data_IF_244950336526
#
_entry.id   IF_244950336526
#
_cell.length_a   1.000
_cell.length_b   1.000
_cell.length_c   1.000
_cell.angle_alpha   90.00
_cell.angle_beta   90.00
_cell.angle_gamma   90.00
#
_symmetry.space_group_name_H-M   'P 1'
#
loop_
_entity.id
_entity.type
_entity.pdbx_description
1 polymer ?
#
# COMPACT_ATOMS: atom_id res chain seq x y z
N UNK A 1 -13.78 0.80 14.03
CA UNK A 1 -14.33 0.96 12.46
C UNK A 1 -13.29 1.75 11.67
N UNK A 2 -12.32 2.23 11.97
CA UNK A 2 -11.51 2.31 10.87
C UNK A 2 -11.62 4.24 10.93
N UNK A 3 -12.92 4.39 10.30
CA UNK A 3 -13.04 5.92 9.94
C UNK A 3 -13.94 5.73 9.17
N UNK A 4 -14.82 6.71 8.82
CA UNK A 4 -15.75 7.48 8.27
C UNK A 4 -17.08 7.80 9.26
N UNK A 5 -18.22 6.72 8.81
CA UNK A 5 -19.49 7.72 9.60
C UNK A 5 -19.30 7.48 11.07
N UNK A 6 -18.34 6.52 11.85
CA UNK A 6 -17.86 6.23 13.18
C UNK A 6 -17.62 8.06 13.97
N UNK A 7 -16.66 8.52 12.98
CA UNK A 7 -15.83 9.88 14.14
C UNK A 7 -16.97 10.89 13.96
N UNK A 8 -18.04 11.26 13.68
CA UNK A 8 -18.90 12.34 14.52
C UNK A 8 -19.38 11.55 15.54
N UNK A 9 -20.19 10.88 15.54
CA UNK A 9 -20.64 9.97 16.84
C UNK A 9 -19.59 10.20 18.10
N UNK A 10 -18.39 9.88 17.85
CA UNK A 10 -17.26 9.88 18.90
C UNK A 10 -16.88 11.18 19.10
N UNK A 11 -16.85 11.93 18.20
CA UNK A 11 -16.69 13.69 18.33
C UNK A 11 -17.79 13.62 19.33
N UNK A 12 -19.15 14.00 19.17
CA UNK A 12 -20.42 14.34 19.92
C UNK A 12 -19.71 13.56 21.46
N UNK A 13 -19.81 12.41 21.60
CA UNK A 13 -19.41 12.00 22.93
C UNK A 13 -18.76 12.60 23.70
N UNK A 14 -17.76 13.39 23.27
CA UNK A 14 -16.47 13.96 24.14
C UNK A 14 -17.71 14.95 24.93
N UNK A 15 -18.88 15.18 24.82
CA UNK A 15 -19.31 16.30 25.98
C UNK A 15 -20.02 15.20 26.89
N UNK A 16 -19.87 14.42 27.07
CA UNK A 16 -20.57 13.13 27.55
C UNK A 16 -19.80 12.71 28.68
N UNK A 17 -19.68 12.75 29.94
CA UNK A 17 -19.02 12.74 30.88
C UNK A 17 -18.91 11.08 31.22
N UNK A 18 -19.91 10.17 31.08
CA UNK A 18 -19.85 8.89 31.38
C UNK A 18 -19.23 8.34 29.86
N UNK A 19 -19.45 9.03 28.69
CA UNK A 19 -18.68 8.53 27.31
C UNK A 19 -17.21 9.26 26.86
N UNK A 20 -17.42 10.10 27.11
CA UNK A 20 -15.93 11.26 26.87
C UNK A 20 -14.91 10.25 27.11
N UNK A 21 -14.17 9.47 28.24
CA UNK A 21 -13.06 8.87 28.04
C UNK A 21 -13.51 7.55 27.50
N UNK A 22 -14.46 7.00 27.02
CA UNK A 22 -14.27 5.98 26.10
C UNK A 22 -13.74 6.45 24.76
N UNK A 23 -14.87 7.20 24.20
CA UNK A 23 -14.66 7.97 23.09
C UNK A 23 -13.21 8.58 22.92
N UNK A 24 -12.42 9.31 23.35
CA UNK A 24 -10.90 9.80 23.73
C UNK A 24 -9.86 9.00 24.00
N UNK A 25 -10.37 7.56 24.22
CA UNK A 25 -9.28 6.64 23.98
C UNK A 25 -9.57 6.16 22.30
N UNK A 26 -10.99 5.94 21.69
CA UNK A 26 -11.13 5.04 20.45
C UNK A 26 -10.68 6.71 19.40
N UNK A 27 -10.81 7.68 19.33
CA UNK A 27 -10.52 8.83 19.05
C UNK A 27 -8.58 8.85 19.28
N UNK A 28 -7.88 8.91 19.71
CA UNK A 28 -6.34 8.64 20.33
C UNK A 28 -6.06 7.84 19.40
N UNK A 29 -6.56 6.62 18.87
CA UNK A 29 -5.82 5.89 17.93
C UNK A 29 -6.90 5.44 16.74
N UNK A 30 -7.33 6.43 16.07
CA UNK A 30 -8.44 6.99 14.69
C UNK A 30 -7.30 7.71 13.65
N UNK A 31 -6.80 6.98 12.88
CA UNK A 31 -5.96 7.81 12.21
C UNK A 31 -6.42 8.49 11.14
N UNK A 32 -7.92 7.88 10.51
CA UNK A 32 -9.02 8.73 9.24
C UNK A 32 -9.54 9.72 9.87
N UNK A 33 -9.03 10.62 10.89
CA UNK A 33 -9.37 12.27 11.18
C UNK A 33 -9.21 13.13 9.71
N UNK A 34 -9.02 13.25 9.38
CA UNK A 34 -8.79 14.19 7.96
C UNK A 34 -9.07 15.79 8.48
N UNK A 35 -10.34 16.04 7.93
CA UNK A 35 -10.97 17.59 8.51
C UNK A 35 -10.97 17.38 9.77
N UNK A 36 -11.88 16.13 10.36
CA UNK A 36 -12.34 16.62 11.41
C UNK A 36 -11.59 16.34 12.75
N UNK A 37 -10.40 16.22 12.48
CA UNK A 37 -9.40 16.92 13.27
C UNK A 37 -9.34 18.10 13.75
N UNK A 38 -10.32 19.62 12.99
CA UNK A 38 -10.08 20.11 13.41
C UNK A 38 -11.58 20.52 14.19
N UNK A 39 -12.61 19.75 13.97
CA UNK A 39 -13.42 19.15 15.22
C UNK A 39 -13.51 19.58 16.84
N UNK A 40 -12.34 18.15 16.43
CA UNK A 40 -11.29 17.82 17.96
C UNK A 40 -10.27 19.13 18.44
N UNK A 41 -10.09 19.97 17.72
CA UNK A 41 -8.83 20.68 17.94
C UNK A 41 -9.93 21.97 18.56
N UNK A 42 -11.34 22.18 18.06
CA UNK A 42 -12.11 23.61 18.16
C UNK A 42 -12.44 23.09 19.79
N UNK A 43 -13.22 21.76 19.92
CA UNK A 43 -13.63 21.34 21.22
C UNK A 43 -12.19 21.10 22.34
N UNK A 44 -10.52 21.21 21.76
CA UNK A 44 -10.10 21.39 22.85
C UNK A 44 -9.70 23.12 23.48
N UNK A 45 -9.84 23.55 22.31
CA UNK A 45 -9.08 25.09 22.55
C UNK A 45 -10.77 25.70 23.35
N UNK A 46 -11.87 25.15 23.16
CA UNK A 46 -13.06 25.46 24.12
C UNK A 46 -12.64 24.98 25.58
N UNK A 47 -11.71 24.35 25.51
CA UNK A 47 -11.86 23.74 26.95
C UNK A 47 -12.42 22.71 27.54
N UNK A 48 -12.84 21.60 26.86
CA UNK A 48 -13.30 20.18 26.64
C UNK A 48 -11.75 19.59 27.19
N UNK A 49 -11.43 18.73 28.53
CA UNK A 49 -10.22 18.36 28.85
C UNK A 49 -10.07 17.14 27.80
N UNK A 50 -11.05 16.07 27.53
CA UNK A 50 -10.76 15.01 26.76
C UNK A 50 -10.58 15.14 25.06
N UNK A 51 -10.83 16.41 24.64
CA UNK A 51 -10.38 17.00 23.12
C UNK A 51 -8.80 17.14 23.52
N UNK A 52 -8.76 17.85 24.62
CA UNK A 52 -7.08 18.14 25.05
C UNK A 52 -6.66 17.02 25.19
N UNK A 53 -6.58 16.01 25.85
CA UNK A 53 -5.75 14.39 26.28
C UNK A 53 -5.86 13.47 24.56
N UNK A 54 -6.85 13.80 23.27
CA UNK A 54 -6.71 13.63 22.21
C UNK A 54 -5.49 14.55 21.45
N UNK A 55 -5.60 15.99 21.68
CA UNK A 55 -4.76 16.39 20.71
C UNK A 55 -3.57 16.12 21.49
N UNK A 56 -2.93 16.05 22.48
CA UNK A 56 -1.78 15.24 23.40
C UNK A 56 -1.43 13.85 22.79
N UNK A 57 -2.39 12.62 22.68
CA UNK A 57 -1.75 11.39 22.45
C UNK A 57 -1.73 11.47 21.03
N UNK A 58 -2.08 12.25 20.11
CA UNK A 58 -1.73 12.29 18.55
C UNK A 58 -0.47 13.38 18.42
N UNK A 59 -0.07 14.02 19.25
CA UNK A 59 0.79 14.99 19.23
C UNK A 59 2.29 14.25 19.82
N UNK A 60 2.21 13.01 20.69
CA UNK A 60 2.55 12.60 21.52
C UNK A 60 2.82 10.83 20.64
N UNK A 61 2.42 11.15 19.43
CA UNK A 61 2.47 9.26 18.58
C UNK A 61 1.82 8.23 19.27
N UNK A 62 1.15 8.29 20.03
CA UNK A 62 0.71 7.33 20.90
C UNK A 62 -0.03 5.88 20.23
N UNK A 63 -0.47 6.33 18.92
CA UNK A 63 -0.89 5.80 18.20
C UNK A 63 0.07 4.65 16.97
N UNK A 64 1.19 5.12 17.32
CA UNK A 64 1.96 4.58 16.63
C UNK A 64 3.20 3.78 17.88
N UNK A 65 3.72 4.33 18.89
CA UNK A 65 4.23 3.96 19.98
C UNK A 65 3.71 2.78 21.14
N UNK A 66 2.52 2.77 20.97
CA UNK A 66 1.77 1.54 21.44
C UNK A 66 1.32 -0.24 20.79
N UNK A 67 1.89 0.28 19.04
CA UNK A 67 1.98 -0.89 18.51
C UNK A 67 3.27 -1.35 18.43
N UNK A 68 3.54 -3.11 18.94
CA UNK A 68 4.37 -3.43 18.81
C UNK A 68 5.68 -3.46 17.86
N UNK A 69 6.92 -2.96 18.03
CA UNK A 69 8.09 -3.02 17.53
C UNK A 69 8.21 -3.97 16.52
N UNK A 70 8.85 -3.62 15.05
CA UNK A 70 9.59 -4.70 14.77
C UNK A 70 10.45 -5.27 15.28
N UNK A 71 10.24 -6.97 15.29
CA UNK A 71 10.90 -7.72 16.32
C UNK A 71 12.47 -7.42 15.84
N UNK A 72 13.42 -7.89 16.40
CA UNK A 72 14.72 -7.72 16.22
C UNK A 72 15.42 -9.44 15.52
N UNK A 73 14.25 -10.37 15.61
CA UNK A 73 14.83 -11.40 15.02
C UNK A 73 13.74 -11.84 14.21
N UNK A 74 12.98 -12.28 13.20
CA UNK A 74 11.60 -13.15 13.15
C UNK A 74 12.27 -14.06 12.71
N UNK A 75 11.91 -15.52 12.68
CA UNK A 75 11.96 -17.00 12.90
C UNK A 75 10.68 -16.86 11.29
N UNK A 76 11.04 -17.91 10.03
CA UNK A 76 10.44 -17.92 9.07
C UNK A 76 10.64 -19.07 8.60
N UNK A 77 9.33 -19.79 7.89
CA UNK A 77 9.77 -21.39 7.27
C UNK A 77 9.56 -20.46 5.80
N UNK A 78 10.65 -21.24 4.73
CA UNK A 78 10.73 -20.73 3.73
C UNK A 78 9.39 -21.28 2.94
N UNK A 79 8.92 -20.61 1.86
CA UNK A 79 8.32 -21.06 0.92
C UNK A 79 8.49 -20.23 -0.53
N UNK A 80 9.29 -21.16 -0.66
CA UNK A 80 10.66 -20.98 -2.15
C UNK A 80 9.41 -20.89 -3.50
N UNK A 81 9.40 -20.19 -4.45
CA UNK A 81 9.24 -20.18 -5.58
C UNK A 81 10.19 -20.14 -6.88
N UNK A 82 11.28 -21.20 -7.22
CA UNK A 82 12.23 -20.94 -8.38
C UNK A 82 11.77 -20.19 -9.34
N UNK A 83 12.67 -19.33 -10.04
CA UNK A 83 12.35 -18.54 -11.19
C UNK A 83 11.77 -17.12 -11.02
N UNK A 84 11.06 -16.55 -11.93
CA UNK A 84 10.84 -15.69 -11.91
C UNK A 84 9.16 -15.92 -11.36
N UNK A 85 8.66 -15.08 -10.55
CA UNK A 85 7.54 -15.16 -10.39
C UNK A 85 6.29 -13.55 -11.08
N UNK A 86 5.61 -13.94 -11.78
CA UNK A 86 4.79 -13.21 -12.45
C UNK A 86 3.79 -12.87 -11.40
N UNK A 87 2.62 -11.60 -11.55
CA UNK A 87 1.93 -11.58 -11.12
C UNK A 87 0.65 -12.41 -11.51
N UNK A 88 0.68 -12.09 -12.58
CA UNK A 88 -0.73 -13.05 -13.22
C UNK A 88 -0.23 -14.70 -12.75
N UNK A 89 0.19 -15.69 -12.33
CA UNK A 89 0.98 -16.76 -11.42
C UNK A 89 0.10 -16.39 -10.06
N UNK A 90 0.48 -15.31 -9.14
CA UNK A 90 -0.44 -15.32 -7.90
C UNK A 90 -2.10 -14.40 -7.87
N UNK A 91 -1.95 -14.20 -9.21
CA UNK A 91 -3.59 -13.71 -9.40
C UNK A 91 -3.62 -13.82 -11.04
N UNK A 92 -4.30 -14.79 -11.26
CA UNK A 92 -4.19 -15.17 -12.85
C UNK A 92 -5.58 -14.57 -13.35
N UNK A 93 -5.23 -14.01 -14.84
CA UNK A 93 -6.43 -13.26 -15.61
C UNK A 93 -7.97 -13.93 -15.61
N UNK A 94 -8.05 -14.87 -15.76
CA UNK A 94 -9.24 -15.36 -16.11
C UNK A 94 -10.23 -15.50 -14.52
N UNK A 95 -9.14 -15.26 -13.18
CA UNK A 95 -9.94 -15.13 -12.38
C UNK A 95 -10.14 -13.59 -11.70
N UNK A 96 -9.85 -12.89 -12.68
CA UNK A 96 -9.93 -11.41 -12.48
C UNK A 96 -11.27 -10.64 -12.22
N UNK A 97 -12.26 -11.52 -12.37
CA UNK A 97 -13.85 -11.08 -12.02
C UNK A 97 -13.73 -11.46 -10.23
N UNK A 98 -13.22 -12.34 -9.34
CA UNK A 98 -13.20 -12.87 -8.37
C UNK A 98 -12.21 -12.14 -7.36
N UNK A 99 -11.21 -11.08 -7.71
CA UNK A 99 -10.59 -9.85 -7.12
C UNK A 99 -11.00 -9.59 -5.71
N UNK A 100 -12.11 -8.92 -5.82
CA UNK A 100 -13.02 -8.61 -4.78
C UNK A 100 -12.85 -9.19 -3.41
N UNK A 101 -13.21 -10.18 -3.48
CA UNK A 101 -13.62 -11.48 -2.66
C UNK A 101 -11.81 -12.20 -2.61
N UNK A 102 -11.20 -11.34 -1.30
CA UNK A 102 -9.90 -11.64 -1.01
C UNK A 102 -9.57 -13.64 -1.25
N UNK A 103 -10.25 -14.18 0.33
CA UNK A 103 -10.15 -15.55 0.57
C UNK A 103 -10.70 -16.65 -1.12
N UNK A 104 -11.76 -16.19 -1.50
CA UNK A 104 -12.22 -16.79 -3.04
C UNK A 104 -10.77 -16.71 -3.73
N UNK A 105 -10.87 -15.48 -4.17
CA UNK A 105 -9.31 -15.33 -5.02
C UNK A 105 -8.17 -15.74 -4.95
N UNK A 106 -7.68 -15.91 -3.70
CA UNK A 106 -6.28 -16.32 -2.86
C UNK A 106 -6.58 -17.91 -3.55
N UNK A 107 -7.75 -19.05 -4.01
CA UNK A 107 -7.60 -20.57 -4.12
C UNK A 107 -6.87 -20.40 -5.56
N UNK A 108 -6.98 -19.41 -6.27
CA UNK A 108 -6.20 -19.34 -7.69
C UNK A 108 -4.76 -19.34 -7.79
N UNK A 109 -4.23 -18.72 -6.51
CA UNK A 109 -2.83 -18.39 -6.30
C UNK A 109 -1.97 -19.87 -6.45
N UNK A 110 -0.79 -19.37 -7.92
CA UNK A 110 -0.48 -20.74 -8.36
C UNK A 110 -0.86 -21.95 -8.69
N UNK A 111 -2.25 -21.66 -9.27
CA UNK A 111 -2.93 -22.92 -9.58
C UNK A 111 -2.43 -23.66 -10.78
N UNK A 112 -1.44 -23.32 -11.45
CA UNK A 112 -0.77 -23.92 -12.70
C UNK A 112 0.65 -24.41 -12.32
N UNK A 113 0.89 -25.85 -12.24
CA UNK A 113 2.02 -26.64 -11.98
C UNK A 113 3.01 -25.57 -12.07
N UNK A 114 4.29 -25.53 -11.14
CA UNK A 114 5.43 -25.17 -11.46
C UNK A 114 6.26 -25.75 -10.71
N UNK A 115 7.92 -26.04 -10.86
CA UNK A 115 8.68 -26.74 -10.54
C UNK A 115 8.95 -26.63 -8.95
N UNK A 116 8.73 -27.31 -7.96
CA UNK A 116 8.76 -27.10 -6.53
C UNK A 116 7.15 -26.63 -6.34
N UNK A 117 5.76 -26.88 -6.86
CA UNK A 117 5.12 -26.07 -7.04
C UNK A 117 3.99 -27.00 -7.11
N UNK A 118 3.32 -27.79 -5.95
CA UNK A 118 2.02 -28.87 -6.55
C UNK A 118 0.62 -28.28 -6.15
N UNK A 119 -0.07 -27.46 -7.09
CA UNK A 119 -1.24 -27.19 -6.81
C UNK A 119 -2.37 -28.27 -6.39
N UNK A 120 -3.32 -28.22 -5.88
CA UNK A 120 -4.46 -29.27 -4.60
C UNK A 120 -5.13 -29.52 -6.01
N UNK A 121 -5.57 -28.87 -6.93
CA UNK A 121 -5.84 -28.93 -8.18
C UNK A 121 -5.74 -28.47 -9.25
N UNK A 122 -4.82 -28.59 -10.13
CA UNK A 122 -4.46 -28.26 -11.49
C UNK A 122 -5.01 -27.12 -12.15
N UNK A 123 -4.86 -25.96 -12.49
CA UNK A 123 -5.53 -24.93 -13.28
C UNK A 123 -6.63 -24.07 -12.51
N UNK A 124 -7.23 -24.53 -11.23
CA UNK A 124 -8.09 -24.38 -10.47
C UNK A 124 -7.75 -23.85 -9.14
N UNK A 125 -7.31 -24.38 -8.40
CA UNK A 125 -6.97 -24.36 -6.71
C UNK A 125 -5.14 -24.67 -6.77
N UNK A 126 -4.83 -23.52 -6.16
CA UNK A 126 -3.48 -23.72 -5.77
C UNK A 126 -2.92 -24.62 -4.73
N UNK A 127 -1.90 -24.34 -4.12
CA UNK A 127 -0.90 -25.37 -3.37
C UNK A 127 -1.50 -25.16 -2.06
N UNK A 128 -2.33 -25.47 -1.46
CA UNK A 128 -2.97 -25.09 -0.56
C UNK A 128 -2.60 -26.29 0.43
N UNK A 129 -2.53 -27.13 0.34
CA UNK A 129 -1.96 -28.31 1.27
C UNK A 129 -0.64 -28.41 1.71
N UNK A 130 0.45 -27.75 0.79
CA UNK A 130 1.47 -27.51 0.79
C UNK A 130 2.00 -26.90 1.21
N UNK A 131 1.21 -24.90 1.72
CA UNK A 131 1.80 -23.80 2.59
C UNK A 131 1.19 -24.43 3.63
N UNK A 132 -0.35 -25.62 3.93
CA UNK A 132 -0.31 -26.08 5.25
C UNK A 132 0.59 -26.97 6.12
N UNK A 133 0.90 -27.78 4.75
CA UNK A 133 2.26 -28.78 5.60
C UNK A 133 3.09 -27.90 6.32
N UNK A 134 3.57 -27.00 5.31
CA UNK A 134 4.88 -26.19 5.74
C UNK A 134 4.24 -25.62 7.16
N UNK A 135 3.38 -24.24 6.96
CA UNK A 135 2.75 -24.15 8.70
C UNK A 135 2.92 -24.45 9.74
N UNK A 136 2.32 -26.55 9.41
CA UNK A 136 2.55 -27.22 10.95
C UNK A 136 4.25 -27.17 11.47
N UNK A 137 4.98 -26.42 11.00
CA UNK A 137 6.84 -26.06 11.50
C UNK A 137 6.62 -25.52 12.56
N UNK A 138 4.90 -24.40 12.67
CA UNK A 138 4.93 -23.61 14.07
C UNK A 138 5.65 -22.20 13.58
N UNK A 139 6.40 -21.64 12.77
CA UNK A 139 6.16 -20.62 12.09
C UNK A 139 5.92 -19.52 10.99
N UNK A 140 5.59 -18.65 10.90
CA UNK A 140 5.27 -17.77 9.81
C UNK A 140 5.89 -18.26 8.60
N UNK A 141 5.16 -18.04 7.39
CA UNK A 141 5.63 -18.22 6.26
C UNK A 141 6.47 -17.03 5.89
N UNK A 142 7.82 -17.16 5.18
CA UNK A 142 7.86 -16.10 3.91
C UNK A 142 7.68 -16.54 2.56
N UNK A 143 7.23 -15.85 1.16
CA UNK A 143 7.87 -15.77 0.44
C UNK A 143 8.52 -15.42 -0.58
N UNK A 144 9.58 -16.55 -0.90
CA UNK A 144 10.94 -16.74 -1.19
C UNK A 144 10.87 -16.99 -3.00
N UNK A 145 11.86 -15.76 -3.92
CA UNK A 145 11.33 -15.74 -5.36
C UNK A 145 12.73 -15.21 -6.10
N UNK A 146 13.30 -16.04 -7.26
CA UNK A 146 14.68 -15.53 -7.44
C UNK A 146 14.53 -14.15 -8.23
N UNK A 147 13.14 -14.02 -8.91
CA UNK A 147 12.64 -12.44 -9.39
C UNK A 147 11.02 -12.31 -9.01
N UNK A 148 10.56 -11.44 -8.38
CA UNK A 148 9.21 -11.79 -7.95
C UNK A 148 8.40 -9.89 -8.22
N UNK A 149 7.36 -10.69 -8.58
CA UNK A 149 6.31 -9.64 -8.66
C UNK A 149 6.46 -8.54 -10.01
N UNK A 150 6.83 -9.46 -10.97
CA UNK A 150 6.84 -8.83 -12.25
C UNK A 150 5.62 -8.70 -12.97
N UNK A 151 5.29 -7.79 -13.92
CA UNK A 151 4.27 -7.68 -14.63
C UNK A 151 2.58 -6.54 -14.39
N UNK A 152 1.44 -7.07 -14.16
CA UNK A 152 0.63 -5.90 -13.83
C UNK A 152 0.78 -5.55 -12.64
N UNK A 153 0.41 -4.30 -12.03
CA UNK A 153 -0.02 -3.99 -10.90
C UNK A 153 -1.07 -4.50 -9.86
N UNK A 154 -1.75 -5.64 -10.47
CA UNK A 154 -2.93 -5.93 -9.79
C UNK A 154 -2.27 -6.45 -8.11
N UNK A 155 -3.53 -5.62 -7.09
CA UNK A 155 -3.31 -5.79 -5.73
C UNK A 155 -3.69 -7.50 -5.21
N UNK A 156 -4.57 -7.59 -5.68
CA UNK A 156 -4.89 -9.25 -5.92
C UNK A 156 -4.05 -9.89 -5.43
N UNK A 157 -2.61 -9.81 -6.76
CA UNK A 157 -1.56 -10.61 -6.57
C UNK A 157 -0.52 -10.77 -4.80
N UNK A 158 -0.54 -9.42 -3.95
CA UNK A 158 -0.12 -9.45 -3.12
C UNK A 158 -0.77 -9.96 -2.04
N UNK A 159 -2.81 -9.42 -2.47
CA UNK A 159 -3.35 -9.87 -1.24
C UNK A 159 -3.45 -11.64 -1.33
N UNK A 160 -3.26 -12.38 -2.33
CA UNK A 160 -3.62 -13.55 -1.95
C UNK A 160 -2.72 -14.34 -1.46
N UNK A 161 -1.22 -13.68 -1.63
CA UNK A 161 0.36 -13.92 -0.94
C UNK A 161 -0.18 -13.38 1.10
N UNK A 162 -0.77 -12.58 1.14
CA UNK A 162 -0.98 -11.90 2.43
C UNK A 162 -1.81 -12.90 2.86
N UNK A 163 -2.84 -13.27 2.30
CA UNK A 163 -4.02 -14.13 2.24
C UNK A 163 -3.64 -15.64 3.58
N UNK A 164 -2.52 -16.39 2.68
CA UNK A 164 -2.05 -17.32 3.54
C UNK A 164 -0.79 -16.80 3.86
N UNK A 165 -0.08 -15.74 4.30
CA UNK A 165 1.07 -16.10 4.78
C UNK A 165 1.05 -14.26 5.47
N UNK A 166 0.69 -13.67 6.03
CA UNK A 166 0.18 -12.16 6.68
C UNK A 166 -1.11 -12.68 7.79
N UNK A 167 -1.16 -11.38 8.78
CA UNK A 167 -1.73 -11.84 9.76
C UNK A 167 -3.27 -11.00 9.96
N UNK A 168 -4.03 -11.25 10.22
CA UNK A 168 -5.08 -10.88 10.66
C UNK A 168 -5.19 -9.54 11.20
N UNK A 169 -6.26 -8.51 10.68
CA UNK A 169 -6.61 -7.41 10.86
C UNK A 169 -7.50 -7.29 11.96
N UNK A 170 -7.22 -6.66 13.14
CA UNK A 170 -8.12 -6.96 14.19
C UNK A 170 -9.67 -6.05 13.53
N UNK A 171 -10.96 -6.59 13.41
CA UNK A 171 -12.04 -5.91 12.88
C UNK A 171 -12.52 -5.94 11.62
N UNK A 172 -11.28 -6.40 11.27
CA UNK A 172 -11.49 -6.15 9.33
C UNK A 172 -11.37 -7.29 9.02
N UNK A 173 -12.89 -7.61 8.18
CA UNK A 173 -12.79 -9.18 7.76
C UNK A 173 -12.60 -9.91 6.31
N UNK A 174 -12.37 -10.73 6.19
CA UNK A 174 -11.46 -11.12 5.17
C UNK A 174 -10.31 -10.09 3.85
N UNK A 175 -9.56 -9.62 4.68
CA UNK A 175 -8.22 -8.88 4.88
C UNK A 175 -7.14 -9.17 5.66
N UNK A 176 -5.97 -9.34 5.27
CA UNK A 176 -4.35 -9.78 5.64
C UNK A 176 -3.59 -8.50 5.68
N UNK A 177 -2.70 -8.65 6.51
CA UNK A 177 -1.44 -7.80 5.89
C UNK A 177 -0.68 -8.12 6.63
N UNK A 178 0.94 -7.26 6.73
CA UNK A 178 2.14 -8.19 7.70
C UNK A 178 2.97 -8.81 6.48
N UNK A 179 3.03 -9.65 6.91
CA UNK A 179 4.14 -10.76 6.42
C UNK A 179 5.31 -10.59 6.08
N UNK A 180 6.09 -11.28 5.19
CA UNK A 180 7.37 -11.41 4.90
C UNK A 180 7.65 -11.32 3.25
N UNK A 181 8.48 -11.19 2.37
CA UNK A 181 8.75 -11.45 1.12
C UNK A 181 10.09 -11.12 0.69
N UNK A 182 10.49 -12.20 1.11
CA UNK A 182 12.25 -12.11 -0.04
C UNK A 182 12.24 -12.04 -1.37
N UNK A 183 13.49 -11.78 -2.28
CA UNK A 183 13.39 -12.04 -3.28
C UNK A 183 14.66 -11.38 -3.93
N UNK A 184 15.87 -12.27 -4.75
CA UNK A 184 16.76 -11.69 -5.42
C UNK A 184 16.58 -10.65 -6.49
N UNK A 185 15.21 -10.25 -6.83
CA UNK A 185 15.16 -9.22 -7.28
C UNK A 185 13.24 -8.64 -7.28
N UNK A 186 12.99 -7.83 -6.86
CA UNK A 186 11.41 -7.28 -6.38
C UNK A 186 10.94 -6.25 -7.14
N UNK A 187 10.03 -6.60 -8.34
CA UNK A 187 9.60 -5.71 -9.04
C UNK A 187 9.12 -4.04 -8.43
N UNK A 188 9.48 -2.72 -8.58
CA UNK A 188 8.73 -1.35 -8.05
C UNK A 188 7.56 -1.34 -7.49
N UNK A 189 6.70 -2.23 -8.31
CA UNK A 189 5.27 -1.71 -7.94
C UNK A 189 4.81 -2.92 -7.29
N UNK A 190 5.51 -4.16 -7.13
CA UNK A 190 4.38 -5.39 -5.93
C UNK A 190 5.47 -4.68 -4.96
N UNK A 191 6.94 -4.41 -4.81
CA UNK A 191 7.58 -3.87 -3.78
C UNK A 191 6.71 -2.64 -2.60
N UNK A 192 6.42 -1.88 -3.25
CA UNK A 192 5.61 -0.64 -3.45
C UNK A 192 4.35 -0.96 -2.61
N UNK A 193 3.87 -2.19 -3.25
CA UNK A 193 2.18 -2.72 -2.77
C UNK A 193 2.33 -3.91 -1.37
N UNK A 194 3.38 -4.51 -1.52
CA UNK A 194 4.27 -4.88 -0.16
C UNK A 194 3.80 -4.15 0.95
N UNK A 195 4.82 -2.84 0.72
CA UNK A 195 5.59 -2.50 1.97
C UNK A 195 3.74 -1.17 2.12
N UNK A 196 2.79 -0.90 1.06
CA UNK A 196 1.59 -0.54 1.78
C UNK A 196 0.48 -1.28 2.43
N UNK A 197 1.15 -2.46 2.21
CA UNK A 197 0.22 -3.74 3.25
C UNK A 197 0.65 -4.15 4.55
N UNK A 198 1.73 -3.66 4.58
CA UNK A 198 2.01 -3.62 5.98
C UNK A 198 3.52 -5.03 6.44
N UNK A 199 3.51 -5.37 4.74
CA UNK A 199 4.80 -6.19 4.96
C UNK A 199 5.96 -5.60 4.23
N UNK A 200 7.29 -6.83 5.17
CA UNK A 200 8.70 -6.54 4.66
C UNK A 200 8.96 -7.14 3.43
N UNK A 201 9.22 -6.38 2.78
CA UNK A 201 10.08 -7.05 1.22
C UNK A 201 11.59 -6.13 1.47
N UNK A 202 11.97 -7.54 1.13
CA UNK A 202 13.59 -7.65 1.15
C UNK A 202 14.47 -8.08 -0.17
N UNK A 203 15.42 -7.16 -1.06
CA UNK A 203 16.04 -7.63 -1.63
C UNK A 203 17.26 -8.42 -1.22
N UNK A 204 17.31 -9.72 -1.71
CA UNK A 204 18.48 -10.26 -1.00
C UNK A 204 18.70 -11.66 -2.32
N UNK A 205 19.86 -12.12 -1.82
CA UNK A 205 20.53 -13.44 -2.33
C UNK A 205 19.39 -14.37 -1.97
N UNK A 206 18.94 -15.29 -2.94
CA UNK A 206 17.82 -16.47 -2.52
C UNK A 206 18.64 -17.64 -2.31
N UNK A 207 19.36 -17.71 -3.40
CA UNK A 207 20.00 -19.19 -3.76
C UNK A 207 20.62 -19.79 -2.82
N UNK A 208 20.61 -19.60 -1.54
CA UNK A 208 20.94 -20.93 -0.28
C UNK A 208 19.78 -20.61 0.61
N UNK A 209 18.56 -20.17 -0.19
CA UNK A 209 17.11 -20.55 0.60
C UNK A 209 16.53 -21.34 -0.20
N UNK A 210 15.91 -22.75 0.88
CA UNK A 210 15.25 -23.85 -0.30
C UNK A 210 13.88 -24.20 0.23
N UNK A 211 13.14 -24.78 -0.25
CA UNK A 211 11.85 -25.01 0.20
C UNK A 211 11.95 -25.48 1.92
N UNK A 212 10.82 -24.87 2.20
CA UNK A 212 10.79 -25.27 3.99
C UNK A 212 11.77 -25.49 5.11
N UNK A 213 13.02 -24.50 4.65
CA UNK A 213 14.01 -23.98 5.52
C UNK A 213 14.10 -23.36 6.72
N UNK A 214 14.08 -23.29 7.66
CA UNK A 214 13.87 -22.79 8.62
C UNK A 214 14.64 -21.29 9.20
N UNK A 215 14.72 -20.00 8.85
CA UNK A 215 15.57 -18.99 8.86
C UNK A 215 15.24 -17.99 9.73
N UNK A 216 16.18 -17.41 10.73
CA UNK A 216 16.16 -16.63 11.57
C UNK A 216 16.95 -14.90 10.61
N UNK A 217 15.55 -13.63 10.30
CA UNK A 217 16.05 -12.64 9.51
C UNK A 217 16.25 -12.07 10.75
N UNK A 218 17.17 -11.12 10.72
CA UNK A 218 17.86 -9.72 11.80
C UNK A 218 17.21 -8.36 10.90
N UNK A 219 16.27 -7.89 11.20
CA UNK A 219 15.43 -6.56 10.36
C UNK A 219 16.90 -5.42 10.44
N UNK A 220 17.29 -5.10 11.64
CA UNK A 220 18.25 -4.24 11.65
C UNK A 220 19.94 -4.43 11.76
N UNK A 221 20.23 -5.69 11.45
CA UNK A 221 21.31 -6.62 11.63
C UNK A 221 21.66 -6.19 9.87
N UNK A 222 20.83 -6.89 9.03
CA UNK A 222 20.99 -6.88 7.44
C UNK A 222 21.09 -8.46 7.55
N UNK A 223 21.17 -9.31 8.08
CA UNK A 223 21.55 -10.85 8.07
C UNK A 223 19.94 -11.52 8.11
N UNK A 224 20.43 -12.64 7.72
CA UNK A 224 19.74 -14.51 7.07
C UNK A 224 20.27 -15.09 7.73
N UNK A 225 19.92 -15.85 8.84
CA UNK A 225 20.95 -17.20 9.16
C UNK A 225 19.59 -18.22 9.07
N UNK A 226 20.33 -19.84 8.77
CA UNK A 226 19.73 -20.36 9.24
C UNK A 226 19.60 -21.14 10.76
N UNK A 227 17.99 -21.16 11.01
CA UNK A 227 17.64 -20.94 12.79
C UNK A 227 18.03 -22.28 13.32
N UNK A 228 18.37 -23.32 12.75
CA UNK A 228 18.72 -24.17 13.37
C UNK A 228 20.33 -24.55 14.11
N UNK A 229 21.80 -23.97 12.77
CA UNK A 229 22.70 -23.96 13.32
C UNK A 229 23.31 -22.37 13.59
N UNK A 230 22.42 -21.71 13.30
CA UNK A 230 23.09 -20.23 13.16
C UNK A 230 24.11 -19.83 12.43
N UNK A 231 23.89 -20.74 10.96
CA UNK A 231 25.38 -20.38 10.32
C UNK A 231 24.83 -18.79 9.82
N UNK A 232 25.58 -17.92 9.04
CA UNK A 232 25.22 -16.74 8.13
C UNK A 232 25.03 -17.27 6.57
N UNK A 233 23.90 -17.33 6.04
CA UNK A 233 23.48 -17.40 5.12
C UNK A 233 23.61 -16.00 3.99
N UNK A 234 23.37 -15.46 4.84
CA UNK A 234 23.07 -14.01 3.30
C UNK A 234 22.85 -12.57 4.36
N UNK A 235 23.65 -11.54 3.83
CA UNK A 235 23.34 -10.30 4.63
C UNK A 235 22.75 -9.19 3.46
N UNK A 236 21.64 -8.01 3.79
CA UNK A 236 21.05 -7.51 2.98
C UNK A 236 20.83 -6.26 3.69
N UNK A 237 20.58 -4.89 2.80
CA UNK A 237 20.67 -3.93 3.06
C UNK A 237 18.72 -3.80 2.93
N UNK A 238 18.20 -2.88 4.19
CA UNK A 238 17.04 -2.50 3.52
C UNK A 238 16.93 -1.37 2.61
N UNK A 239 16.15 -1.50 2.15
CA UNK A 239 15.38 0.20 0.67
C UNK A 239 16.22 1.01 1.11
N UNK A 240 15.11 1.35 2.60
CA UNK A 240 15.17 2.75 3.74
C UNK A 240 15.30 2.19 4.56
N UNK A 241 15.60 3.05 6.25
CA UNK A 241 15.15 2.53 7.34
C UNK A 241 13.71 2.85 7.50
N UNK A 242 13.39 3.72 7.03
CA UNK A 242 11.37 3.84 7.10
C UNK A 242 10.68 2.85 7.05
N UNK A 243 10.97 1.86 6.43
CA UNK A 243 10.13 0.59 6.17
C UNK A 243 10.09 -0.18 7.81
N UNK A 244 10.82 -0.12 8.72
CA UNK A 244 10.94 -0.40 10.08
C UNK A 244 9.76 0.28 10.52
N UNK A 245 9.31 1.85 10.45
CA UNK A 245 8.21 2.19 10.62
C UNK A 245 6.96 1.88 10.24
N UNK A 246 6.98 1.58 8.97
CA UNK A 246 6.34 1.26 8.04
C UNK A 246 5.48 -0.33 8.46
N UNK A 247 6.40 -0.69 8.40
CA UNK A 247 5.57 -2.16 9.06
C UNK A 247 5.00 -2.57 10.29
N UNK A 248 5.69 -1.61 11.79
CA UNK A 248 4.85 -0.95 12.56
C UNK A 248 3.50 -0.11 12.57
N UNK A 249 3.79 0.46 11.74
CA UNK A 249 2.13 1.33 11.61
C UNK A 249 1.25 0.50 10.59
N UNK A 250 1.60 -0.97 10.56
CA UNK A 250 0.72 -1.82 9.74
C UNK A 250 0.70 -1.52 8.51
N UNK A 251 1.38 -0.67 8.06
CA UNK A 251 1.91 -0.01 6.15
C UNK A 251 1.88 1.23 6.03
N UNK A 252 2.70 1.62 5.16
CA UNK A 252 2.90 2.94 4.28
C UNK A 252 1.64 3.96 4.86
N UNK A 253 0.94 3.50 3.87
CA UNK A 253 -0.25 4.28 3.99
C UNK A 253 -0.55 4.40 5.56
N UNK A 254 -0.49 3.64 6.70
CA UNK A 254 -1.69 4.23 7.66
C UNK A 254 -0.16 4.88 8.08
N UNK A 255 0.98 4.77 8.53
CA UNK A 255 2.26 5.63 8.59
C UNK A 255 2.20 6.81 8.21
N UNK A 256 1.86 7.13 6.88
CA UNK A 256 2.12 8.65 6.63
C UNK A 256 0.56 9.34 7.09
N UNK A 257 -0.59 8.76 7.00
CA UNK A 257 -1.94 9.30 7.60
C UNK A 257 -1.37 9.74 8.89
N UNK A 258 -1.21 8.55 9.79
CA UNK A 258 -0.84 8.93 11.60
C UNK A 258 0.27 9.88 11.88
N UNK A 259 1.34 10.24 11.20
CA UNK A 259 2.80 10.82 11.09
C UNK A 259 1.95 12.36 10.69
N UNK A 260 1.23 12.46 9.66
CA UNK A 260 0.58 13.68 9.42
C UNK A 260 -0.43 14.32 10.29
N UNK A 261 -1.35 13.32 10.79
CA UNK A 261 -2.11 13.05 12.72
C UNK A 261 -0.88 14.41 13.35
N UNK A 262 -0.23 13.31 13.39
CA UNK A 262 0.95 14.11 14.82
C UNK A 262 1.43 15.31 14.23
N UNK A 263 1.79 15.53 13.19
CA UNK A 263 2.48 16.34 12.61
C UNK A 263 1.39 17.92 12.94
N UNK A 264 0.63 17.45 12.29
CA UNK A 264 -0.58 18.47 12.59
C UNK A 264 -1.00 19.08 13.84
N UNK A 265 -1.43 17.75 14.77
CA UNK A 265 -1.41 18.01 16.56
C UNK A 265 -0.03 18.63 17.14
N UNK A 266 1.20 18.21 16.95
CA UNK A 266 1.74 19.41 17.16
C UNK A 266 1.81 20.69 17.02
N UNK A 267 1.92 20.99 15.61
CA UNK A 267 1.47 22.60 14.97
C UNK A 267 0.45 23.08 15.95
N UNK A 268 -0.70 22.59 16.30
CA UNK A 268 -1.49 23.24 16.80
C UNK A 268 -1.34 23.39 17.76
N UNK A 269 -0.89 22.34 19.00
CA UNK A 269 -0.12 23.01 20.20
C UNK A 269 1.33 23.70 20.61
N UNK A 270 1.53 24.07 19.59
CA UNK A 270 2.50 25.34 19.48
C UNK A 270 4.03 23.81 19.87
N UNK A 271 4.12 23.01 19.84
CA UNK A 271 5.27 21.64 20.12
C UNK A 271 6.32 21.93 18.82
N UNK A 272 7.55 21.52 18.73
CA UNK A 272 9.00 21.38 17.66
C UNK A 272 8.40 19.97 16.92
N UNK A 273 8.73 20.15 15.61
CA UNK A 273 8.27 18.87 14.99
C UNK A 273 8.58 17.35 15.52
N UNK A 274 8.23 16.35 15.37
CA UNK A 274 8.38 15.52 16.05
C UNK A 274 9.72 14.40 15.83
N UNK A 275 10.13 14.03 16.56
CA UNK A 275 11.78 12.98 16.32
C UNK A 275 11.33 11.92 16.48
N UNK A 276 10.09 11.31 16.73
CA UNK A 276 9.68 9.90 17.00
C UNK A 276 9.74 8.82 15.85
N UNK A 277 9.72 9.83 14.44
CA UNK A 277 9.69 9.07 13.23
C UNK A 277 11.04 8.92 12.58
N UNK A 278 11.32 7.59 12.02
CA UNK A 278 12.38 7.97 11.33
C UNK A 278 12.31 8.20 9.67
N UNK A 279 13.06 8.90 9.49
CA UNK A 279 13.32 9.47 8.13
C UNK A 279 14.11 8.94 7.14
N UNK A 280 13.76 9.81 6.04
CA UNK A 280 14.38 9.26 4.65
C UNK A 280 15.73 9.79 4.96
N UNK A 281 17.02 9.27 4.28
CA UNK A 281 18.01 9.64 4.10
C UNK A 281 18.31 10.84 3.44
N UNK A 282 19.14 12.00 4.13
CA UNK A 282 19.32 12.87 3.72
C UNK A 282 19.99 12.28 2.21
N UNK A 283 19.70 13.16 1.07
CA UNK A 283 20.17 13.21 -0.18
C UNK A 283 21.63 14.44 0.05
N UNK A 284 22.65 13.74 -0.94
CA UNK A 284 23.93 14.30 -0.71
C UNK A 284 23.67 16.01 -1.81
N UNK A 285 24.16 16.71 -0.68
CA UNK A 285 24.08 18.10 -1.62
C UNK A 285 25.16 18.12 -3.02
N UNK A 286 24.18 18.74 -3.98
CA UNK A 286 24.83 18.84 -5.02
C UNK A 286 24.07 20.04 -5.80
N UNK A 287 25.18 20.37 -6.05
CA UNK A 287 25.13 21.84 -7.22
C UNK A 287 24.53 21.45 -8.76
N UNK A 288 24.61 20.22 -9.30
CA UNK A 288 24.48 20.20 -10.10
C UNK A 288 23.04 20.23 -10.63
N UNK A 289 22.84 20.37 -12.28
CA UNK A 289 20.85 20.69 -12.92
C UNK A 289 20.26 19.34 -11.72
N UNK A 290 18.81 19.58 -12.69
CA UNK A 290 17.81 18.32 -12.29
C UNK A 290 17.60 17.76 -13.92
N UNK A 291 16.91 16.64 -13.92
CA UNK A 291 16.60 15.89 -15.11
C UNK A 291 15.63 16.21 -15.26
N UNK A 292 14.78 16.13 -16.47
CA UNK A 292 13.26 16.88 -16.28
C UNK A 292 12.27 15.92 -15.73
N UNK A 293 12.55 14.69 -15.14
CA UNK A 293 11.16 14.05 -14.15
C UNK A 293 11.79 14.55 -13.01
N UNK A 294 13.29 15.17 -12.75
CA UNK A 294 13.31 15.66 -11.40
C UNK A 294 12.64 16.63 -10.90
N UNK A 295 13.05 17.89 -11.99
CA UNK A 295 11.77 18.98 -12.24
C UNK A 295 10.41 18.97 -11.78
N UNK A 296 10.19 17.86 -12.79
CA UNK A 296 8.39 17.28 -12.53
C UNK A 296 7.98 17.30 -11.59
N UNK A 297 8.98 16.50 -10.51
CA UNK A 297 8.43 15.55 -9.14
C UNK A 297 8.72 17.04 -8.45
N UNK A 298 9.70 17.77 -8.59
CA UNK A 298 9.93 18.99 -7.56
C UNK A 298 8.76 19.95 -7.56
N UNK A 299 8.33 20.01 -8.64
CA UNK A 299 7.47 21.42 -9.00
C UNK A 299 5.92 20.88 -8.62
N UNK A 300 5.71 19.44 -8.42
CA UNK A 300 4.63 18.60 -7.68
C UNK A 300 4.40 18.80 -6.25
N UNK A 301 5.85 18.82 -5.71
CA UNK A 301 6.68 19.37 -4.17
C UNK A 301 6.78 21.12 -3.72
N UNK A 302 6.50 21.91 -4.81
CA UNK A 302 6.28 22.86 -4.44
C UNK A 302 8.46 23.39 -4.42
N UNK A 303 9.04 22.63 -4.99
CA UNK A 303 10.93 22.45 -5.03
C UNK A 303 10.95 22.64 -6.59
N UNK A 304 12.77 23.33 -6.57
CA UNK A 304 12.93 23.13 -8.37
C UNK A 304 12.69 22.26 -8.73
N UNK A 305 13.63 20.79 -7.77
CA UNK A 305 13.93 19.24 -8.14
C UNK A 305 13.70 18.55 -7.08
N UNK A 306 13.44 17.02 -7.36
CA UNK A 306 13.52 16.10 -5.93
C UNK A 306 14.93 15.03 -7.14
N UNK A 307 16.29 15.00 -5.57
CA UNK A 307 16.93 14.09 -6.25
C UNK A 307 16.93 12.57 -5.87
N UNK A 308 17.68 11.46 -6.81
CA UNK A 308 17.62 10.24 -6.23
C UNK A 308 17.27 10.31 -4.95
N UNK A 309 16.41 9.32 -4.48
CA UNK A 309 16.74 8.84 -2.80
C UNK A 309 16.13 9.45 -1.86
N UNK A 310 15.21 10.80 -2.50
CA UNK A 310 14.82 11.90 -1.58
C UNK A 310 13.57 10.91 -1.89
N UNK A 311 12.99 11.17 -0.30
CA UNK A 311 11.42 11.07 -0.23
C UNK A 311 10.69 12.25 -0.20
N UNK A 312 9.60 12.28 -1.22
CA UNK A 312 8.73 12.85 -1.39
C UNK A 312 7.12 12.63 -1.49
N UNK A 313 6.57 13.84 -1.67
CA UNK A 313 5.09 13.68 -1.72
C UNK A 313 4.04 14.50 -2.56
N UNK A 314 4.86 14.22 -4.00
CA UNK A 314 3.91 15.10 -5.34
C UNK A 314 2.49 15.35 -4.85
N UNK A 315 1.93 16.60 -5.44
CA UNK A 315 0.64 16.67 -5.72
C UNK A 315 0.55 15.49 -7.10
N UNK A 316 -0.90 14.65 -6.89
CA UNK A 316 -1.13 13.84 -7.82
C UNK A 316 -2.65 14.46 -8.98
N UNK A 317 -1.90 15.53 -10.24
CA UNK A 317 -2.88 16.04 -10.98
C UNK A 317 -4.02 14.93 -11.79
N UNK A 318 -3.28 14.13 -11.89
CA UNK A 318 -4.21 13.02 -12.73
C UNK A 318 -4.30 11.78 -11.93
N UNK A 319 -5.38 10.82 -12.01
CA UNK A 319 -5.55 9.73 -11.61
C UNK A 319 -6.16 8.72 -12.42
N UNK A 320 -5.45 7.50 -13.28
CA UNK A 320 -6.20 6.35 -13.96
C UNK A 320 -7.05 5.71 -12.65
N UNK A 321 -8.12 4.74 -13.43
CA UNK A 321 -8.67 3.72 -13.12
C UNK A 321 -9.29 2.77 -14.00
N UNK A 322 -9.11 1.35 -13.88
CA UNK A 322 -9.42 0.41 -14.57
C UNK A 322 -10.54 -0.64 -14.37
N UNK A 323 -11.64 -1.21 -14.97
CA UNK A 323 -12.63 -2.13 -14.57
C UNK A 323 -12.11 -3.55 -13.68
N UNK A 324 -10.90 -3.88 -14.22
CA UNK A 324 -10.35 -5.30 -13.99
C UNK A 324 -9.44 -4.85 -12.03
N UNK A 325 -9.20 -3.57 -11.92
CA UNK A 325 -8.82 -3.10 -10.80
C UNK A 325 -9.79 -2.17 -10.06
N UNK A 326 -10.23 -1.63 -10.64
CA UNK A 326 -11.25 -0.38 -10.31
C UNK A 326 -11.98 -0.79 -8.78
N UNK A 327 -12.60 -2.25 -9.07
CA UNK A 327 -13.39 -2.68 -8.08
C UNK A 327 -13.04 -3.16 -6.65
N UNK A 328 -11.29 -3.40 -6.62
CA UNK A 328 -10.23 -3.22 -5.79
C UNK A 328 -10.06 -2.24 -5.30
N UNK A 329 -9.52 -0.89 -6.13
CA UNK A 329 -9.70 0.47 -6.00
C UNK A 329 -10.46 1.22 -5.01
N UNK A 330 -11.83 0.98 -5.51
CA UNK A 330 -13.52 0.98 -4.82
C UNK A 330 -13.07 -0.02 -3.51
N UNK A 331 -12.71 -0.53 -3.11
CA UNK A 331 -13.16 -1.16 -1.34
C UNK A 331 -11.84 -0.78 -1.25
N UNK A 332 -10.16 -0.38 -1.61
CA UNK A 332 -9.96 0.38 -0.75
C UNK A 332 -9.95 1.89 -0.10
N UNK A 333 -10.65 2.55 -1.42
CA UNK A 333 -10.94 3.94 -0.89
C UNK A 333 -12.13 3.94 0.03
N UNK A 334 -13.14 2.73 0.01
CA UNK A 334 -14.18 2.35 1.38
C UNK A 334 -13.20 2.70 2.60
N UNK A 335 -11.98 1.29 2.65
CA UNK A 335 -11.52 1.48 4.29
C UNK A 335 -10.72 2.44 4.58
N UNK A 336 -10.17 3.64 3.41
CA UNK A 336 -9.94 4.82 3.68
C UNK A 336 -10.46 5.99 4.22
N UNK A 337 -12.07 5.15 4.36
CA UNK A 337 -13.41 6.38 4.37
C UNK A 337 -13.23 7.92 3.19
N UNK A 338 -13.03 7.10 2.26
CA UNK A 338 -13.00 8.65 0.73
C UNK A 338 -14.77 8.39 0.76
N UNK A 339 -14.98 9.78 0.84
CA UNK A 339 -16.25 10.02 0.57
C UNK A 339 -16.22 11.32 -0.29
N UNK A 340 -14.72 11.82 -0.75
CA UNK A 340 -14.65 12.88 -2.22
C UNK A 340 -13.29 12.78 -2.84
N UNK A 341 -12.58 12.66 -3.72
CA UNK A 341 -11.90 13.04 -4.40
C UNK A 341 -11.14 14.51 -3.64
N UNK A 342 -9.77 14.44 -3.18
CA UNK A 342 -8.93 15.82 -3.78
C UNK A 342 -7.90 15.37 -5.01
N UNK A 343 -7.52 14.13 -4.79
CA UNK A 343 -6.71 14.74 -6.91
C UNK A 343 -7.30 15.54 -7.34
N UNK A 344 -6.84 16.33 -8.76
CA UNK A 344 -7.64 17.46 -9.51
C UNK A 344 -8.89 16.66 -10.26
N UNK A 345 -7.99 15.31 -10.71
CA UNK A 345 -8.45 14.08 -11.98
C UNK A 345 -8.45 13.09 -11.72
N UNK A 346 -9.81 12.43 -11.42
CA UNK A 346 -10.06 11.00 -11.18
C UNK A 346 -10.70 10.51 -12.29
N UNK A 347 -10.19 9.60 -13.57
CA UNK A 347 -10.87 8.79 -14.07
C UNK A 347 -10.85 7.28 -14.19
N UNK A 348 -12.20 6.86 -14.56
CA UNK A 348 -12.47 5.28 -14.51
C UNK A 348 -12.80 5.09 -15.74
N UNK A 349 -12.36 3.85 -16.42
CA UNK A 349 -12.58 3.04 -17.80
C UNK A 349 -13.21 1.71 -17.57
N UNK A 350 -13.88 1.33 -18.83
CA UNK A 350 -14.33 -0.13 -18.73
C UNK A 350 -13.99 -0.81 -19.86
N UNK A 351 -13.00 -0.85 -19.96
CA UNK A 351 -12.02 -1.38 -21.61
C UNK A 351 -11.45 -2.85 -21.51
N UNK A 352 -11.45 -3.36 -20.18
CA UNK A 352 -11.23 -5.38 -19.92
C UNK A 352 -12.13 -5.62 -19.97
N UNK A 353 -13.09 -5.67 -19.73
CA UNK A 353 -14.19 -6.11 -19.35
C UNK A 353 -15.74 -6.27 -20.48
N UNK A 354 -15.27 -5.19 -21.20
CA UNK A 354 -16.73 -4.74 -22.06
C UNK A 354 -17.37 -6.06 -22.64
N UNK A 355 -15.96 -6.69 -23.75
CA UNK A 355 -16.21 -7.14 -24.28
C UNK A 355 -17.13 -8.16 -24.76
N UNK A 356 -16.90 -8.81 -23.70
CA UNK A 356 -17.72 -10.26 -23.23
C UNK A 356 -17.90 -10.18 -21.49
N UNK A 357 -18.63 -9.44 -21.13
CA UNK A 357 -18.88 -9.66 -19.82
C UNK A 357 -19.55 -10.30 -19.28
N UNK A 358 -18.69 -10.97 -18.11
CA UNK A 358 -19.62 -11.90 -17.18
C UNK A 358 -20.64 -11.50 -16.48
N UNK A 359 -21.82 -11.59 -15.77
CA UNK A 359 -22.86 -11.81 -14.81
C UNK A 359 -22.64 -10.49 -13.91
N UNK A 360 -20.90 -11.10 -13.29
CA UNK A 360 -20.38 -10.05 -12.41
C UNK A 360 -20.02 -8.64 -12.68
N UNK A 361 -19.28 -8.92 -14.14
CA UNK A 361 -18.81 -7.79 -14.91
C UNK A 361 -20.16 -6.41 -15.05
N UNK A 362 -20.53 -7.37 -15.31
CA UNK A 362 -22.41 -6.35 -15.53
C UNK A 362 -23.00 -5.74 -14.46
N UNK A 363 -22.74 -6.29 -13.15
CA UNK A 363 -22.87 -5.65 -11.84
C UNK A 363 -21.92 -4.49 -11.51
N UNK A 364 -20.82 -4.71 -11.86
CA UNK A 364 -19.44 -3.71 -11.87
C UNK A 364 -19.62 -2.73 -12.87
N UNK A 365 -20.33 -2.75 -14.21
CA UNK A 365 -20.83 -1.75 -15.36
C UNK A 365 -21.99 -0.74 -14.54
N UNK A 366 -22.74 -1.18 -13.73
CA UNK A 366 -23.84 -0.73 -13.20
C UNK A 366 -23.81 0.30 -12.21
N UNK A 367 -22.67 -0.47 -11.36
CA UNK A 367 -22.26 0.04 -9.53
C UNK A 367 -21.06 1.10 -9.75
N UNK A 368 -19.75 0.60 -10.57
CA UNK A 368 -18.78 1.58 -10.32
C UNK A 368 -18.60 2.93 -10.91
N UNK A 369 -19.71 3.46 -11.98
CA UNK A 369 -19.77 4.68 -12.34
C UNK A 369 -20.26 6.13 -11.46
N UNK A 370 -21.56 5.08 -10.77
CA UNK A 370 -21.76 6.24 -9.47
C UNK A 370 -21.09 6.10 -8.44
N UNK A 371 -20.24 5.58 -8.43
CA UNK A 371 -19.61 5.44 -6.66
C UNK A 371 -18.52 6.36 -7.32
N UNK A 372 -17.40 6.52 -8.56
CA UNK A 372 -16.74 7.25 -8.67
C UNK A 372 -17.76 8.77 -8.64
N UNK A 373 -18.54 9.01 -9.85
CA UNK A 373 -19.12 10.43 -9.96
C UNK A 373 -19.42 11.21 -8.73
N UNK A 374 -19.76 10.22 -7.90
CA UNK A 374 -20.42 10.75 -6.77
C UNK A 374 -19.22 11.12 -5.65
N UNK A 375 -17.64 11.16 -6.66
CA UNK A 375 -17.02 11.63 -5.18
C UNK A 375 -16.36 12.22 -6.08
N UNK A 376 -16.20 12.57 -7.14
CA UNK A 376 -16.29 14.17 -8.52
C UNK A 376 -15.21 13.28 -9.50
N UNK A 377 -15.10 12.00 -9.67
CA UNK A 377 -14.72 11.39 -10.87
C UNK A 377 -15.72 11.64 -11.94
N UNK A 378 -14.20 11.31 -13.09
CA UNK A 378 -15.00 11.44 -14.91
C UNK A 378 -15.14 9.44 -14.58
N UNK A 379 -16.67 9.17 -15.06
CA UNK A 379 -16.50 7.44 -15.51
C UNK A 379 -16.99 8.00 -17.25
N UNK A 380 -15.91 7.03 -17.81
CA UNK A 380 -16.33 6.58 -18.97
C UNK A 380 -17.51 4.85 -19.36
N UNK A 381 -17.62 4.55 -20.32
CA UNK A 381 -18.55 3.62 -20.44
C UNK A 381 -18.03 2.41 -20.95
N UNK A 382 -18.87 1.30 -20.98
CA UNK A 382 -18.14 0.49 -21.42
C UNK A 382 -18.89 0.79 -23.15
N UNK A 383 -17.18 0.24 -23.67
CA UNK A 383 -17.61 0.49 -25.36
C UNK A 383 -16.48 1.81 -25.39
N UNK A 384 -16.74 2.70 -24.89
CA UNK A 384 -15.80 3.78 -25.31
C UNK A 384 -14.50 3.46 -25.62
N UNK A 385 -13.85 2.58 -25.06
CA UNK A 385 -12.18 2.17 -25.28
C UNK A 385 -11.23 2.29 -24.47
N UNK A 386 -10.55 1.76 -25.33
CA UNK A 386 -9.02 1.86 -23.76
C UNK A 386 -8.83 2.98 -23.06
N UNK A 387 -8.52 2.86 -21.68
CA UNK A 387 -7.86 3.74 -20.47
C UNK A 387 -7.21 4.67 -21.03
N UNK A 388 -5.96 4.47 -21.54
CA UNK A 388 -5.02 5.05 -21.89
C UNK A 388 -5.32 6.18 -22.93
N UNK A 389 -5.96 5.72 -23.95
CA UNK A 389 -6.28 6.48 -25.03
C UNK A 389 -7.65 7.85 -24.55
N UNK A 390 -8.20 7.58 -23.42
CA UNK A 390 -8.98 8.39 -23.02
C UNK A 390 -8.05 9.65 -22.09
N UNK A 391 -7.52 8.91 -20.96
CA UNK A 391 -6.53 9.16 -20.06
C UNK A 391 -5.87 10.43 -20.38
N UNK A 392 -4.82 9.83 -21.51
CA UNK A 392 -3.57 10.70 -22.28
C UNK A 392 -4.07 12.55 -23.09
N UNK A 393 -5.61 12.49 -23.06
CA UNK A 393 -6.24 13.64 -23.55
C UNK A 393 -6.84 14.30 -22.38
N UNK A 394 -6.39 13.62 -21.17
CA UNK A 394 -7.07 14.47 -19.91
C UNK A 394 -5.77 15.19 -19.16
N UNK A 395 -4.97 15.12 -19.91
CA UNK A 395 -3.44 15.45 -19.09
C UNK A 395 -2.61 16.74 -19.35
N UNK A 396 -2.28 17.49 -17.95
CA UNK A 396 -2.03 18.70 -18.26
C UNK A 396 -0.23 18.83 -18.27
N UNK A 397 0.45 19.01 -19.03
CA UNK A 397 1.83 19.21 -19.50
C UNK A 397 2.15 19.35 -17.95
N UNK A 398 3.70 18.83 -17.90
CA UNK A 398 4.51 18.76 -16.48
C UNK A 398 4.11 18.76 -15.67
N UNK A 399 2.89 17.76 -15.46
CA UNK A 399 2.33 17.47 -14.28
C UNK A 399 2.34 15.76 -14.00
N UNK A 400 2.71 15.27 -12.44
CA UNK A 400 2.84 14.36 -12.10
C UNK A 400 1.33 13.66 -11.81
N UNK A 401 0.87 12.49 -11.59
CA UNK A 401 0.26 11.48 -11.61
C UNK A 401 0.62 9.92 -11.63
N UNK A 402 -0.40 9.33 -11.25
CA UNK A 402 -0.61 7.78 -11.01
C UNK A 402 -2.08 6.67 -11.62
N UNK A 403 -1.59 5.82 -11.47
CA UNK A 403 -3.38 5.03 -11.85
C UNK A 403 -2.79 3.26 -11.43
N UNK A 404 -4.13 3.31 -11.41
CA UNK A 404 -4.37 1.51 -10.91
C UNK A 404 -3.77 0.53 -12.31
N UNK A 405 -2.79 0.66 -12.99
CA UNK A 405 -2.76 -0.18 -14.21
C UNK A 405 -0.69 0.47 -14.73
N UNK A 406 -0.41 -0.84 -14.95
CA UNK A 406 0.69 -0.55 -15.00
C UNK A 406 1.37 0.04 -16.45
N UNK A 407 0.71 0.16 -17.18
CA UNK A 407 0.69 0.61 -18.58
C UNK A 407 0.45 2.36 -18.54
N UNK A 408 -0.01 2.92 -16.81
CA UNK A 408 -0.34 4.35 -16.69
C UNK A 408 1.17 5.05 -17.00
N UNK A 409 1.52 5.23 -18.09
CA UNK A 409 2.96 5.92 -18.84
C UNK A 409 2.23 6.92 -19.36
N UNK A 410 2.05 8.48 -18.50
CA UNK A 410 1.67 9.79 -19.53
C UNK A 410 2.56 10.36 -20.85
N UNK A 411 2.26 10.34 -21.69
CA UNK A 411 3.09 10.92 -22.95
C UNK A 411 3.96 12.55 -22.45
N UNK A 412 2.61 13.09 -21.82
CA UNK A 412 3.53 14.87 -21.29
C UNK A 412 2.92 14.50 -19.41
N UNK A 413 4.40 15.04 -18.88
CA UNK A 413 4.26 14.94 -17.93
C UNK A 413 4.82 14.04 -17.22
N UNK A 414 5.02 13.19 -16.10
CA UNK A 414 5.60 11.83 -15.28
C UNK A 414 4.44 11.20 -14.63
N UNK A 415 4.28 9.76 -14.59
CA UNK A 415 3.26 8.90 -13.96
C UNK A 415 4.18 7.78 -13.38
N UNK A 416 3.72 7.37 -12.19
CA UNK A 416 4.15 6.27 -11.22
C UNK A 416 3.01 5.27 -11.13
N UNK A 417 2.75 4.33 -12.01
CA UNK A 417 1.73 3.20 -11.34
C UNK A 417 2.01 2.50 -9.90
N UNK A 418 1.02 2.24 -9.84
CA UNK A 418 1.06 1.57 -8.49
C UNK A 418 -0.67 0.71 -8.61
N UNK A 419 -0.25 0.12 -7.23
CA UNK A 419 -1.91 -0.80 -6.68
C UNK A 419 -2.49 -0.42 -6.21
N UNK A 420 -3.83 -0.75 -6.40
CA UNK A 420 -5.21 -0.53 -6.01
C UNK A 420 -5.31 0.44 -4.44
N UNK A 421 -4.29 -0.18 -3.70
CA UNK A 421 -4.00 1.10 -2.29
C UNK A 421 -3.61 2.27 -2.46
N UNK A 422 -2.23 2.50 -3.03
CA UNK A 422 -1.53 3.97 -3.34
C UNK A 422 -2.18 4.62 -4.50
N UNK A 423 -3.28 3.91 -4.93
CA UNK A 423 -4.07 4.54 -6.05
C UNK A 423 -5.68 5.28 -5.34
N UNK A 424 -5.83 4.66 -4.51
CA UNK A 424 -7.02 5.20 -3.43
C UNK A 424 -6.12 6.15 -2.31
N UNK A 425 -5.37 5.80 -2.00
CA UNK A 425 -4.51 6.74 -1.21
C UNK A 425 -4.31 8.17 -2.06
N UNK A 426 -3.50 8.07 -3.38
CA UNK A 426 -3.52 9.27 -4.36
C UNK A 426 -4.80 10.16 -4.66
N UNK A 427 -5.97 9.30 -4.77
CA UNK A 427 -6.85 9.90 -5.28
C UNK A 427 -7.84 10.48 -4.12
N UNK A 428 -7.61 10.18 -3.07
CA UNK A 428 -8.33 10.35 -1.66
C UNK A 428 -7.74 11.78 -1.36
N UNK A 429 -6.47 11.82 -1.22
CA UNK A 429 -5.58 12.73 -0.55
C UNK A 429 -5.21 13.87 -1.29
N UNK A 430 -4.80 13.29 -2.67
CA UNK A 430 -4.31 14.47 -3.68
C UNK A 430 -2.86 14.57 -3.86
N UNK A 431 -2.24 13.60 -3.12
CA UNK A 431 -0.71 13.60 -3.06
C UNK A 431 -0.74 11.82 -3.02
N UNK A 432 0.51 11.80 -3.57
CA UNK A 432 1.63 10.16 -3.38
C UNK A 432 3.12 10.27 -2.81
N UNK A 433 3.23 9.16 -1.90
CA UNK A 433 4.42 8.89 -1.70
C UNK A 433 5.63 8.52 -2.58
N UNK A 434 6.53 9.41 -2.78
CA UNK A 434 7.42 8.73 -3.53
C UNK A 434 9.07 8.85 -2.86
N UNK A 435 9.93 7.55 -2.71
CA UNK A 435 11.14 7.93 -2.77
C UNK A 435 11.49 7.70 -4.43
N UNK A 436 11.88 8.87 -4.65
CA UNK A 436 12.41 9.48 -6.26
C UNK A 436 13.36 8.43 -6.56
N UNK A 437 13.07 7.42 -7.50
CA UNK A 437 14.01 6.62 -8.56
C UNK A 437 14.99 7.17 -9.14
N UNK A 438 16.64 6.83 -9.44
CA UNK A 438 17.28 6.86 -10.36
C UNK A 438 16.67 7.57 -11.89
N UNK A 439 17.80 7.86 -12.44
CA UNK A 439 16.95 7.88 -13.98
C UNK A 439 18.04 7.08 -15.38
N UNK A 440 17.64 6.24 -15.64
CA UNK A 440 18.16 5.57 -16.92
C UNK A 440 18.11 6.67 -18.35
N UNK A 441 19.56 7.37 -18.60
CA UNK A 441 18.96 8.25 -20.22
C UNK A 441 19.36 7.28 -21.12
N UNK A 442 18.48 7.83 -22.46
CA UNK A 442 18.37 6.62 -23.21
C UNK A 442 18.33 8.20 -24.50
N UNK A 443 18.91 7.94 -25.12
CA UNK A 443 19.03 8.95 -26.54
C UNK A 443 19.26 8.32 -27.83
N UNK A 444 18.03 8.80 -28.17
CA UNK A 444 17.94 7.53 -30.06
C UNK A 444 19.10 8.25 -31.02
#
# INVERSE_FOLDING_TARGET
MQGGYNIHALIEALDNDKLAPIAAKALSHTLLMFDSFYDVEEKAKAGNVYAKQIMQSWADGEWFTERPELAEKITVTVFKVTGETNTDDLSPAPDAWSRPDIPLHALAMLKNAREGIEPDQPGSVGPIKQIEALNKKGFPLAYVGDVVGTGSSRKSATNSVLWFMGDDIPYVPNKRGGGVVLGGKIAPIFFNTMEDAGALPIEVDVSKLNMGDVIDIYPYKGEIRNHETNELLETFALKTEVLIDEVRAGGRIPLIIGRGLTSKARSALGLPPSTLFRHAKAVEQSDRGFSLAQKMVGRACGRDGIRPGEYCEPKMTSVGSQDTTGPMTRDELKDLACLGFSADLVMQSFCHTAAYPKPVDVTTHHTLPDFIMNRGGVSLRPGDGIIHSWLNRMLLPDTVGTGGDSHTRFPIGISFPAGSGLVAFAAATGVMPLDMPESGVSTL
#
